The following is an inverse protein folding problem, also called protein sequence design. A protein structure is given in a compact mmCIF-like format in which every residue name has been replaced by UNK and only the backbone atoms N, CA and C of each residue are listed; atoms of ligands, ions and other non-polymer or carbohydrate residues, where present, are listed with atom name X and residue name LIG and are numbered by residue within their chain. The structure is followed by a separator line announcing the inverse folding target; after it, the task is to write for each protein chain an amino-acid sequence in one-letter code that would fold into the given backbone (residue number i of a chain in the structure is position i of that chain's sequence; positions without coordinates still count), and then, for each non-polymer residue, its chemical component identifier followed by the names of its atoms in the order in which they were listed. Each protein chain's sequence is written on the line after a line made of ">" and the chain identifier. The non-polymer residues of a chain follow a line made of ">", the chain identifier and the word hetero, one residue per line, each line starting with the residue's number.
data_IF_732582425349
#
_entry.id   IF_732582425349
#
_cell.length_a   1.000
_cell.length_b   1.000
_cell.length_c   1.000
_cell.angle_alpha   90.00
_cell.angle_beta   90.00
_cell.angle_gamma   90.00
#
_symmetry.space_group_name_H-M   'P 1'
#
loop_
_entity.id
_entity.type
_entity.pdbx_description
1 polymer ?
#
# COMPACT_ATOMS: atom_id res chain seq x y z
N UNK A 1 -17.73 52.53 6.79
CA UNK A 1 -18.64 53.89 7.44
C UNK A 1 -18.16 54.99 6.48
N UNK A 2 -19.12 55.47 5.55
CA UNK A 2 -19.41 56.84 4.96
C UNK A 2 -20.45 56.65 3.77
N UNK A 3 -21.47 56.95 4.13
CA UNK A 3 -22.89 57.03 3.58
C UNK A 3 -22.75 58.49 2.79
N UNK A 4 -24.00 58.76 1.98
CA UNK A 4 -24.30 60.66 1.63
C UNK A 4 -24.06 60.68 -0.01
N UNK A 5 -25.18 59.80 -0.83
CA UNK A 5 -26.62 60.83 -0.98
C UNK A 5 -26.33 62.11 -1.56
N UNK A 6 -26.88 62.22 -3.05
CA UNK A 6 -27.85 63.01 -3.54
C UNK A 6 -28.82 63.00 -4.60
N UNK A 7 -30.00 63.28 -4.68
CA UNK A 7 -30.83 63.14 -5.80
C UNK A 7 -31.46 64.73 -6.05
N UNK A 8 -32.10 64.33 -6.86
CA UNK A 8 -32.23 64.78 -8.82
C UNK A 8 -32.88 66.30 -9.09
N UNK A 9 -33.05 66.13 -10.75
CA UNK A 9 -34.11 66.87 -10.92
C UNK A 9 -34.05 66.68 -12.78
N UNK A 10 -35.59 66.99 -12.82
CA UNK A 10 -36.67 66.87 -13.74
C UNK A 10 -36.85 67.14 -15.11
N UNK A 11 -37.43 66.70 -15.76
CA UNK A 11 -37.95 67.21 -17.00
C UNK A 11 -38.05 66.56 -18.57
N UNK A 12 -39.24 65.99 -19.01
CA UNK A 12 -40.46 66.16 -19.44
C UNK A 12 -40.45 66.54 -21.02
N UNK A 13 -40.76 65.60 -22.18
CA UNK A 13 -42.48 64.83 -22.07
C UNK A 13 -42.47 65.90 -23.84
N UNK A 14 -43.02 64.62 -24.39
CA UNK A 14 -44.37 64.95 -25.50
C UNK A 14 -43.89 63.51 -26.68
N UNK A 15 -45.15 63.24 -26.84
CA UNK A 15 -46.09 62.25 -27.95
C UNK A 15 -46.83 63.35 -28.87
N UNK A 16 -46.54 62.80 -30.48
CA UNK A 16 -47.65 62.85 -30.80
C UNK A 16 -47.34 62.24 -32.26
N UNK A 17 -49.08 61.19 -32.36
CA UNK A 17 -49.38 60.82 -33.30
C UNK A 17 -50.20 61.42 -34.57
N UNK A 18 -50.42 61.66 -35.55
CA UNK A 18 -50.70 60.61 -36.22
C UNK A 18 -51.44 60.84 -37.82
N UNK A 19 -51.72 60.19 -38.91
CA UNK A 19 -52.26 60.11 -39.74
C UNK A 19 -51.93 60.44 -41.47
N UNK A 20 -52.21 59.87 -42.31
CA UNK A 20 -52.81 60.01 -43.73
C UNK A 20 -52.52 60.13 -44.77
N UNK A 21 -52.41 59.53 -45.83
CA UNK A 21 -52.25 60.46 -46.84
C UNK A 21 -51.84 59.41 -48.75
N UNK A 22 -52.89 58.67 -48.97
CA UNK A 22 -52.61 58.13 -49.95
C UNK A 22 -51.39 58.52 -51.14
N UNK A 23 -50.96 58.31 -52.48
CA UNK A 23 -51.38 58.40 -53.93
C UNK A 23 -50.12 58.26 -54.59
N UNK A 24 -50.31 56.92 -55.47
CA UNK A 24 -50.33 56.82 -56.70
C UNK A 24 -48.22 56.76 -57.58
N UNK A 25 -48.10 56.11 -57.86
CA UNK A 25 -47.75 55.73 -59.13
C UNK A 25 -46.17 55.24 -59.78
N UNK A 26 -46.13 53.72 -60.08
CA UNK A 26 -45.28 53.20 -60.56
C UNK A 26 -44.41 53.78 -61.76
N UNK A 27 -42.96 53.62 -61.91
CA UNK A 27 -42.40 53.62 -63.20
C UNK A 27 -41.01 53.12 -63.07
N UNK A 28 -40.82 51.78 -63.44
CA UNK A 28 -39.50 51.14 -63.72
C UNK A 28 -39.04 51.86 -64.83
N UNK A 29 -37.78 52.23 -65.11
CA UNK A 29 -36.78 51.83 -66.13
C UNK A 29 -35.07 51.85 -65.43
N UNK A 30 -34.51 50.50 -65.36
CA UNK A 30 -33.34 50.15 -65.44
C UNK A 30 -32.60 50.55 -66.98
N UNK A 31 -31.46 50.36 -67.44
CA UNK A 31 -30.34 50.52 -66.47
C UNK A 31 -28.73 51.40 -66.96
N UNK A 32 -27.86 51.77 -66.51
CA UNK A 32 -26.41 51.33 -67.57
C UNK A 32 -25.09 51.21 -66.52
N UNK A 33 -24.46 49.84 -67.10
CA UNK A 33 -23.12 49.50 -66.19
C UNK A 33 -22.54 50.70 -65.86
N UNK A 34 -21.59 50.47 -64.72
CA UNK A 34 -20.40 50.70 -64.79
C UNK A 34 -20.05 49.67 -63.68
N UNK A 35 -18.70 48.79 -64.01
CA UNK A 35 -18.24 47.90 -62.64
C UNK A 35 -17.64 48.29 -61.77
N UNK A 36 -18.19 48.97 -60.69
CA UNK A 36 -17.14 49.59 -59.43
C UNK A 36 -16.68 48.47 -58.59
N UNK A 37 -15.15 47.84 -58.71
CA UNK A 37 -14.93 47.10 -57.30
C UNK A 37 -14.96 47.01 -56.16
N UNK A 38 -16.89 46.38 -55.81
CA UNK A 38 -16.66 46.14 -54.06
C UNK A 38 -15.67 45.46 -53.59
N UNK A 39 -15.03 46.21 -52.85
CA UNK A 39 -14.13 45.90 -51.75
C UNK A 39 -14.70 45.31 -50.33
N UNK A 40 -15.00 44.00 -50.13
CA UNK A 40 -16.00 43.70 -49.08
C UNK A 40 -15.36 44.09 -47.49
N UNK A 41 -15.90 45.12 -47.23
CA UNK A 41 -15.88 45.97 -45.65
C UNK A 41 -15.48 44.98 -44.77
N UNK A 42 -14.63 43.83 -44.54
CA UNK A 42 -14.47 42.55 -43.40
C UNK A 42 -15.54 42.89 -42.19
N UNK A 43 -16.20 42.75 -41.41
CA UNK A 43 -16.82 43.13 -40.28
C UNK A 43 -16.15 42.21 -39.14
N UNK A 44 -15.08 42.33 -38.81
CA UNK A 44 -13.99 41.79 -37.68
C UNK A 44 -14.98 41.72 -36.68
N UNK A 45 -15.69 40.19 -36.55
CA UNK A 45 -16.64 39.98 -34.93
C UNK A 45 -16.39 38.07 -35.11
N UNK A 46 -15.24 37.88 -35.46
CA UNK A 46 -14.78 36.40 -35.48
C UNK A 46 -13.69 35.93 -34.72
N UNK A 47 -12.86 36.71 -33.64
CA UNK A 47 -11.62 36.58 -33.12
C UNK A 47 -12.29 36.45 -31.53
N UNK A 48 -12.82 36.57 -30.71
CA UNK A 48 -13.13 36.12 -29.35
C UNK A 48 -14.10 34.65 -29.21
N UNK A 49 -14.78 34.73 -30.27
CA UNK A 49 -15.73 33.61 -30.58
C UNK A 49 -14.76 32.36 -30.80
N UNK A 50 -14.02 32.01 -31.41
CA UNK A 50 -13.10 31.19 -32.25
C UNK A 50 -12.07 30.98 -30.98
N UNK A 51 -11.67 31.92 -30.42
CA UNK A 51 -10.70 32.28 -29.08
C UNK A 51 -11.14 31.14 -27.85
N UNK A 52 -12.40 31.22 -27.72
CA UNK A 52 -13.22 30.80 -26.64
C UNK A 52 -13.52 29.14 -26.80
N UNK A 53 -13.70 29.23 -28.15
CA UNK A 53 -13.81 27.46 -29.00
C UNK A 53 -12.13 26.76 -28.54
N UNK A 54 -11.67 27.98 -29.08
CA UNK A 54 -10.09 27.44 -29.32
C UNK A 54 -9.68 26.44 -27.41
N UNK A 55 -9.90 27.56 -26.34
CA UNK A 55 -9.51 27.32 -24.88
C UNK A 55 -10.29 26.59 -24.48
N UNK A 56 -11.46 26.09 -24.64
CA UNK A 56 -12.63 25.25 -24.31
C UNK A 56 -12.08 24.06 -24.89
N UNK A 57 -12.06 23.39 -26.13
CA UNK A 57 -11.70 22.41 -26.68
C UNK A 57 -10.37 21.94 -25.89
N UNK A 58 -9.24 22.96 -25.84
CA UNK A 58 -7.92 22.57 -25.21
C UNK A 58 -7.83 22.09 -23.56
N UNK A 59 -8.97 22.75 -22.96
CA UNK A 59 -9.58 22.21 -21.50
C UNK A 59 -9.83 20.99 -21.59
N UNK A 60 -10.43 20.81 -22.59
CA UNK A 60 -11.34 18.95 -22.56
C UNK A 60 -10.25 17.67 -23.02
N UNK A 61 -9.94 18.45 -24.07
CA UNK A 61 -8.43 17.73 -24.75
C UNK A 61 -7.19 17.11 -22.93
N UNK A 62 -7.05 18.37 -22.56
CA UNK A 62 -6.05 18.08 -21.27
C UNK A 62 -6.87 17.25 -20.60
N UNK A 63 -7.96 17.34 -19.93
CA UNK A 63 -8.96 16.79 -18.96
C UNK A 63 -8.73 15.78 -19.47
N UNK A 64 -9.05 15.53 -20.85
CA UNK A 64 -9.35 13.69 -21.00
C UNK A 64 -8.15 13.07 -21.03
N UNK A 65 -6.95 13.88 -21.68
CA UNK A 65 -5.48 13.20 -21.33
C UNK A 65 -5.10 12.55 -20.03
N UNK A 66 -5.72 13.49 -18.87
CA UNK A 66 -5.23 13.58 -17.69
C UNK A 66 -6.07 12.14 -16.70
N UNK A 67 -7.22 12.21 -17.43
CA UNK A 67 -8.27 11.04 -16.62
C UNK A 67 -7.74 9.96 -17.37
N UNK A 68 -7.28 9.77 -18.99
CA UNK A 68 -6.78 8.37 -19.36
C UNK A 68 -5.81 8.58 -18.99
N UNK A 69 -4.36 9.44 -18.59
CA UNK A 69 -3.45 8.80 -17.96
C UNK A 69 -4.07 7.88 -16.71
N UNK A 70 -4.62 8.86 -15.47
CA UNK A 70 -4.92 8.47 -14.34
C UNK A 70 -5.53 6.80 -14.43
N UNK A 71 -6.18 6.56 -15.93
CA UNK A 71 -7.26 5.73 -16.16
C UNK A 71 -5.85 4.37 -16.25
N UNK A 72 -5.30 4.59 -17.35
CA UNK A 72 -4.00 3.26 -17.25
C UNK A 72 -2.90 3.47 -16.72
N UNK A 73 -2.65 4.28 -15.71
CA UNK A 73 -1.87 4.08 -14.68
C UNK A 73 -2.44 3.43 -13.55
N UNK A 74 -4.02 3.44 -13.13
CA UNK A 74 -4.51 2.64 -12.11
C UNK A 74 -4.81 1.22 -12.54
N UNK A 75 -5.65 1.22 -13.69
CA UNK A 75 -5.69 0.12 -14.53
C UNK A 75 -4.85 -1.25 -14.90
N UNK A 76 -3.82 -0.07 -15.79
CA UNK A 76 -2.23 -0.93 -16.37
C UNK A 76 -1.21 -0.79 -15.73
N UNK A 77 -0.96 0.49 -15.40
CA UNK A 77 0.55 0.20 -14.91
C UNK A 77 0.58 -0.14 -12.87
N UNK A 78 -0.28 0.39 -12.10
CA UNK A 78 -0.67 -0.88 -10.90
C UNK A 78 -0.33 -1.81 -10.97
N UNK A 79 -1.13 -2.32 -11.09
CA UNK A 79 -1.35 -4.15 -11.54
C UNK A 79 -0.26 -4.41 -11.99
N UNK A 80 0.53 -4.33 -12.97
CA UNK A 80 2.13 -4.68 -14.09
C UNK A 80 2.78 -4.10 -12.78
N UNK A 81 3.21 -3.41 -11.75
CA UNK A 81 4.04 -3.11 -10.99
C UNK A 81 4.24 -4.93 -10.09
N UNK A 82 4.91 -5.61 -10.19
CA UNK A 82 5.11 -6.92 -9.29
C UNK A 82 4.90 -6.84 -8.38
N UNK A 83 3.49 -7.59 -7.73
CA UNK A 83 3.31 -7.37 -6.57
C UNK A 83 4.49 -8.21 -5.56
N UNK A 84 5.53 -7.79 -4.99
CA UNK A 84 6.99 -8.22 -4.79
C UNK A 84 6.31 -8.65 -3.12
N UNK A 85 5.93 -9.17 -2.98
CA UNK A 85 5.32 -9.54 -1.97
C UNK A 85 6.08 -10.92 -1.25
N UNK A 86 6.79 -11.71 -2.29
CA UNK A 86 7.39 -12.90 -2.31
C UNK A 86 9.32 -12.49 -2.09
N UNK A 87 9.63 -12.68 -1.18
CA UNK A 87 11.21 -12.47 -1.26
C UNK A 87 11.32 -14.11 -0.80
N UNK A 88 13.07 -14.17 -1.27
CA UNK A 88 13.78 -15.65 -0.73
C UNK A 88 15.10 -14.54 -0.18
N UNK A 89 15.30 -15.02 0.74
CA UNK A 89 15.88 -14.60 1.82
C UNK A 89 17.08 -15.11 2.07
N UNK A 90 18.75 -14.80 2.29
CA UNK A 90 19.46 -15.94 2.85
C UNK A 90 20.16 -14.42 3.45
N UNK A 91 20.36 -14.84 4.95
CA UNK A 91 20.93 -14.46 5.84
C UNK A 91 22.14 -14.45 6.31
N UNK A 92 23.09 -13.80 6.66
CA UNK A 92 24.59 -14.29 7.15
C UNK A 92 24.60 -13.30 8.66
N UNK A 93 24.54 -14.19 9.40
CA UNK A 93 24.12 -13.82 10.94
C UNK A 93 25.63 -13.72 12.22
N UNK A 94 25.78 -13.26 13.12
CA UNK A 94 27.05 -13.56 14.08
C UNK A 94 26.76 -13.86 15.60
N UNK A 95 26.98 -15.27 15.90
CA UNK A 95 26.68 -15.92 17.09
C UNK A 95 27.68 -15.84 17.80
N UNK A 96 27.68 -14.68 18.90
CA UNK A 96 28.54 -14.17 19.16
C UNK A 96 28.41 -14.79 20.86
N UNK A 97 27.69 -15.49 20.89
CA UNK A 97 27.11 -16.08 22.56
C UNK A 97 27.29 -18.08 22.29
N UNK A 98 26.92 -18.41 21.08
CA UNK A 98 26.61 -19.71 21.56
C UNK A 98 27.85 -20.51 20.65
N UNK A 99 28.82 -19.70 19.78
CA UNK A 99 30.19 -20.17 19.49
C UNK A 99 30.87 -19.02 18.32
N UNK A 100 32.16 -18.86 19.46
CA UNK A 100 32.81 -17.56 19.01
C UNK A 100 34.09 -17.90 18.30
N UNK A 101 34.10 -19.81 17.87
CA UNK A 101 34.67 -20.11 17.26
C UNK A 101 34.76 -20.59 15.90
N UNK A 102 32.94 -20.91 15.69
CA UNK A 102 32.63 -21.28 14.39
C UNK A 102 32.45 -19.92 13.02
N UNK A 103 32.55 -18.58 13.59
CA UNK A 103 31.89 -17.88 12.31
C UNK A 103 30.69 -17.80 12.48
N UNK A 104 30.75 -16.89 11.04
CA UNK A 104 29.09 -16.62 10.83
C UNK A 104 28.46 -17.41 9.97
N UNK A 105 27.29 -17.40 10.69
CA UNK A 105 25.80 -18.18 10.74
C UNK A 105 25.19 -18.30 8.84
N UNK A 106 24.56 -18.75 8.88
CA UNK A 106 23.95 -18.60 7.01
C UNK A 106 22.19 -19.27 7.43
N UNK A 107 21.41 -18.20 7.26
CA UNK A 107 19.85 -18.56 7.55
C UNK A 107 19.08 -18.35 6.19
N UNK A 108 18.66 -19.19 5.48
CA UNK A 108 17.99 -19.36 4.21
C UNK A 108 16.15 -19.57 4.84
N UNK A 109 15.62 -18.52 3.64
CA UNK A 109 14.03 -18.50 4.49
C UNK A 109 13.11 -17.92 2.80
N UNK A 110 12.15 -17.93 2.97
CA UNK A 110 10.98 -17.60 2.45
C UNK A 110 10.05 -16.74 2.82
N UNK A 111 9.85 -15.25 2.35
CA UNK A 111 9.08 -14.30 3.53
C UNK A 111 7.96 -13.63 1.67
N UNK A 112 6.25 -13.86 2.81
CA UNK A 112 5.66 -13.49 1.72
C UNK A 112 5.37 -12.89 3.09
N UNK A 113 4.93 -11.25 2.40
CA UNK A 113 4.32 -9.91 2.73
C UNK A 113 3.09 -9.73 1.78
N UNK A 114 1.77 -9.35 2.52
CA UNK A 114 0.55 -9.08 1.95
C UNK A 114 0.02 -7.72 3.04
N UNK A 115 0.45 -6.51 2.30
CA UNK A 115 0.68 -5.46 2.54
C UNK A 115 -1.36 -5.19 3.13
N UNK A 116 -2.14 -5.56 2.10
CA UNK A 116 -3.43 -5.36 2.34
C UNK A 116 -4.24 -6.17 3.23
N UNK A 117 -4.07 -7.26 3.24
CA UNK A 117 -4.61 -8.37 4.33
C UNK A 117 -3.66 -8.19 5.80
N UNK A 118 -2.53 -7.26 5.84
CA UNK A 118 -1.83 -6.83 6.93
C UNK A 118 -1.42 -8.52 7.62
N UNK A 119 -1.26 -9.57 6.77
CA UNK A 119 -0.27 -10.97 7.51
C UNK A 119 0.72 -11.03 6.95
N UNK A 120 1.85 -11.51 7.40
CA UNK A 120 3.08 -12.05 6.46
C UNK A 120 2.83 -13.74 6.85
N UNK A 121 3.72 -14.33 5.83
CA UNK A 121 3.73 -15.45 6.68
C UNK A 121 5.86 -16.18 5.79
N UNK A 122 6.43 -16.68 6.40
CA UNK A 122 7.88 -17.17 6.35
C UNK A 122 7.72 -18.58 5.98
N UNK A 123 8.53 -18.98 5.72
CA UNK A 123 8.61 -20.48 5.37
C UNK A 123 10.12 -20.72 5.27
N UNK A 124 10.73 -21.55 6.43
CA UNK A 124 12.36 -22.27 6.90
C UNK A 124 12.28 -23.13 6.32
N UNK A 125 12.74 -23.27 5.40
CA UNK A 125 13.59 -24.87 4.69
C UNK A 125 13.61 -25.66 5.47
N UNK A 126 14.17 -27.11 5.28
CA UNK A 126 14.74 -28.29 5.91
C UNK A 126 16.10 -27.87 6.25
N UNK A 127 16.73 -27.68 6.81
CA UNK A 127 18.22 -27.15 6.69
C UNK A 127 19.06 -28.51 6.70
N UNK A 128 19.76 -28.58 6.03
CA UNK A 128 20.99 -30.02 5.79
C UNK A 128 21.88 -29.77 6.90
N UNK A 129 22.18 -29.34 7.40
CA UNK A 129 23.17 -29.43 8.80
C UNK A 129 22.89 -27.75 9.69
N UNK A 130 21.68 -27.73 10.43
CA UNK A 130 21.14 -26.51 11.62
C UNK A 130 20.65 -27.66 12.45
N UNK A 131 21.09 -27.16 13.74
CA UNK A 131 20.08 -27.91 15.13
C UNK A 131 18.65 -26.26 14.86
N UNK A 132 18.08 -26.08 14.07
CA UNK A 132 16.86 -25.40 14.01
C UNK A 132 15.85 -26.42 13.36
N UNK A 133 14.91 -26.72 13.85
CA UNK A 133 13.47 -27.03 12.92
C UNK A 133 13.06 -26.43 11.93
N UNK A 134 12.63 -26.90 10.90
CA UNK A 134 11.85 -26.07 10.01
C UNK A 134 9.96 -25.91 10.21
N UNK A 135 10.17 -24.46 9.82
CA UNK A 135 8.77 -24.22 10.39
C UNK A 135 8.20 -23.21 9.32
N UNK A 136 6.63 -23.36 9.14
CA UNK A 136 6.06 -22.27 8.58
C UNK A 136 5.38 -21.26 10.11
N UNK A 137 5.70 -19.82 9.81
CA UNK A 137 5.19 -19.50 10.76
C UNK A 137 4.43 -18.05 9.83
N UNK A 138 3.12 -17.47 10.68
CA UNK A 138 2.12 -16.24 10.02
C UNK A 138 2.17 -15.81 10.88
N UNK A 139 2.80 -14.14 10.86
CA UNK A 139 2.06 -12.89 11.81
C UNK A 139 0.75 -12.62 11.39
N UNK A 140 -0.88 -12.81 11.96
CA UNK A 140 -1.39 -11.93 11.71
C UNK A 140 -1.64 -10.54 12.55
N UNK A 141 -1.21 -9.76 11.82
CA UNK A 141 -1.03 -7.98 12.34
C UNK A 141 -2.77 -7.55 12.67
N UNK A 142 -3.53 -7.85 11.82
CA UNK A 142 -5.35 -7.31 12.31
C UNK A 142 -5.19 -8.32 13.60
N UNK A 143 -4.84 -9.43 13.61
CA UNK A 143 -4.97 -10.54 15.34
C UNK A 143 -4.51 -9.97 15.93
N UNK A 144 -3.24 -9.50 16.05
CA UNK A 144 -2.08 -9.52 16.65
C UNK A 144 -1.40 -10.77 17.39
N UNK A 145 -1.67 -12.00 16.75
CA UNK A 145 -1.04 -13.09 17.09
C UNK A 145 -0.01 -14.14 15.53
N UNK A 146 0.83 -14.45 16.60
CA UNK A 146 1.81 -15.28 15.72
C UNK A 146 1.81 -16.82 15.77
N UNK A 147 1.77 -18.04 14.82
CA UNK A 147 1.55 -18.84 14.93
C UNK A 147 2.76 -19.31 14.13
N UNK A 148 3.01 -20.50 14.99
CA UNK A 148 4.29 -21.35 14.16
C UNK A 148 4.06 -22.81 13.95
N UNK A 149 3.90 -23.51 12.62
CA UNK A 149 3.72 -24.67 12.52
C UNK A 149 5.16 -25.32 12.31
N UNK A 150 5.61 -26.25 13.90
CA UNK A 150 6.91 -26.90 13.36
C UNK A 150 6.75 -27.85 12.48
N UNK A 151 7.38 -28.09 11.07
CA UNK A 151 7.08 -29.03 10.44
C UNK A 151 7.81 -30.33 10.75
N UNK A 152 8.64 -30.18 11.76
CA UNK A 152 9.33 -31.56 12.02
C UNK A 152 8.50 -32.48 12.81
N UNK A 153 7.59 -31.81 13.86
CA UNK A 153 6.71 -32.32 15.20
C UNK A 153 5.00 -32.27 14.38
N UNK A 154 4.70 -31.93 13.48
CA UNK A 154 3.56 -31.46 12.55
C UNK A 154 2.65 -30.83 13.96
N UNK A 155 3.16 -29.71 14.76
CA UNK A 155 2.35 -29.22 15.68
C UNK A 155 2.57 -27.77 15.37
N UNK A 156 1.18 -26.84 15.83
CA UNK A 156 1.03 -25.62 15.95
C UNK A 156 1.42 -24.87 17.28
N UNK A 157 1.81 -23.95 16.97
CA UNK A 157 2.19 -22.98 18.49
C UNK A 157 1.94 -21.83 18.17
N UNK A 158 0.58 -20.96 19.13
CA UNK A 158 0.32 -19.65 18.93
C UNK A 158 0.51 -18.79 20.33
N UNK A 159 0.98 -17.66 19.83
CA UNK A 159 1.35 -16.68 20.85
C UNK A 159 0.48 -15.25 20.57
N UNK A 160 0.72 -13.90 21.19
CA UNK A 160 0.38 -13.10 20.97
C UNK A 160 1.66 -12.53 20.17
N UNK A 161 1.55 -11.98 19.06
CA UNK A 161 2.19 -10.87 18.60
C UNK A 161 3.02 -9.68 19.39
N UNK A 162 4.39 -10.14 19.14
CA UNK A 162 5.41 -8.82 19.86
C UNK A 162 5.95 -8.21 19.10
N UNK A 163 4.79 -6.75 18.91
CA UNK A 163 5.21 -5.66 18.00
C UNK A 163 6.60 -4.89 18.06
N UNK A 164 6.94 -5.11 19.25
CA UNK A 164 9.23 -4.86 19.55
C UNK A 164 9.71 -5.53 18.68
N UNK A 165 9.25 -6.44 18.56
CA UNK A 165 10.62 -7.46 18.03
C UNK A 165 10.09 -8.18 16.45
N UNK A 166 8.86 -7.68 16.20
CA UNK A 166 8.34 -8.13 14.69
C UNK A 166 8.14 -7.21 13.94
N UNK A 167 8.89 -6.81 12.91
CA UNK A 167 8.87 -5.74 12.23
C UNK A 167 7.92 -5.79 11.45
N UNK A 168 6.91 -4.43 11.49
CA UNK A 168 5.41 -4.31 10.36
C UNK A 168 5.60 -4.48 8.83
N UNK A 169 4.33 -4.81 8.52
CA UNK A 169 4.61 -5.36 7.00
C UNK A 169 5.49 -4.17 5.76
N UNK A 170 5.00 -2.86 6.10
CA UNK A 170 5.39 -1.80 5.47
C UNK A 170 6.37 -1.61 5.45
N UNK A 171 7.15 -1.88 6.34
CA UNK A 171 8.76 -1.73 7.12
C UNK A 171 9.64 -2.92 6.83
N UNK A 172 9.04 -3.96 6.85
CA UNK A 172 9.69 -4.97 6.28
C UNK A 172 9.79 -5.32 4.98
N UNK A 173 8.43 -4.66 3.86
CA UNK A 173 8.69 -4.15 2.52
C UNK A 173 9.81 -3.89 2.37
N UNK A 174 10.11 -2.24 2.58
CA UNK A 174 10.75 -1.41 2.82
C UNK A 174 12.29 -1.78 2.66
N UNK A 175 12.52 -2.01 3.83
CA UNK A 175 14.00 -3.18 4.07
C UNK A 175 14.18 -3.76 2.95
N UNK A 176 13.68 -5.02 2.73
CA UNK A 176 13.61 -5.95 1.68
C UNK A 176 13.96 -5.42 0.74
N UNK A 177 13.15 -4.61 0.03
CA UNK A 177 13.51 -4.03 -1.55
C UNK A 177 14.88 -3.15 -1.48
N UNK A 178 15.09 -2.60 0.04
CA UNK A 178 16.33 -1.33 -0.25
C UNK A 178 17.24 -2.60 -0.04
N UNK A 179 17.37 -3.71 0.40
CA UNK A 179 18.47 -5.23 0.39
C UNK A 179 18.45 -5.57 -0.80
N UNK A 180 17.65 -5.87 -1.38
CA UNK A 180 17.22 -6.45 -2.75
C UNK A 180 18.15 -5.37 -4.08
N UNK A 181 18.02 -4.18 -3.32
CA UNK A 181 18.66 -2.84 -4.53
C UNK A 181 19.78 -2.97 -3.92
N UNK A 182 20.42 -3.45 -3.21
CA UNK A 182 22.15 -2.87 -2.58
C UNK A 182 21.89 -1.89 -2.07
N UNK A 183 21.18 -1.08 -1.56
CA UNK A 183 21.40 0.17 -0.96
C UNK A 183 21.16 0.26 0.62
N UNK A 184 21.56 -1.28 1.29
CA UNK A 184 21.12 -1.17 2.33
C UNK A 184 21.83 -2.33 2.71
N UNK A 185 22.23 -2.93 3.63
CA UNK A 185 23.00 -3.93 4.07
C UNK A 185 23.22 -4.29 5.53
N UNK A 186 21.93 -4.92 6.69
CA UNK A 186 21.92 -4.91 7.63
C UNK A 186 22.85 -5.99 8.06
N UNK A 187 23.29 -5.25 9.59
CA UNK A 187 24.55 -5.81 10.48
C UNK A 187 23.63 -6.82 11.16
N UNK A 188 23.20 -8.21 10.63
CA UNK A 188 22.63 -9.20 11.83
C UNK A 188 22.92 -9.73 12.63
N UNK A 189 22.07 -10.03 13.83
CA UNK A 189 22.62 -10.61 14.85
C UNK A 189 21.80 -11.34 15.35
N UNK A 190 22.02 -12.18 16.75
CA UNK A 190 20.69 -13.35 17.25
C UNK A 190 20.39 -12.52 18.33
N UNK A 191 19.15 -13.02 18.08
CA UNK A 191 18.35 -12.92 19.92
C UNK A 191 17.54 -14.42 20.24
N UNK A 192 17.34 -14.29 21.36
CA UNK A 192 16.96 -15.81 22.15
C UNK A 192 15.60 -15.70 22.54
N UNK A 193 14.91 -16.25 22.03
CA UNK A 193 12.89 -16.03 23.18
C UNK A 193 12.78 -17.36 23.88
N UNK A 194 12.83 -17.33 24.63
CA UNK A 194 12.14 -18.70 25.43
C UNK A 194 10.55 -18.76 25.27
N UNK A 195 9.71 -19.92 25.32
CA UNK A 195 8.67 -19.75 25.31
C UNK A 195 8.28 -21.19 26.06
N UNK A 196 7.54 -21.27 26.89
CA UNK A 196 6.64 -22.80 27.16
C UNK A 196 5.30 -22.70 26.74
N UNK A 197 5.36 -24.20 26.18
CA UNK A 197 3.72 -24.56 26.17
C UNK A 197 2.44 -24.46 27.33
N UNK A 198 1.83 -23.62 27.49
CA UNK A 198 0.67 -23.53 28.28
C UNK A 198 -0.67 -24.54 28.52
N UNK A 199 -0.88 -24.67 27.23
CA UNK A 199 -2.11 -25.84 26.80
C UNK A 199 -2.78 -25.54 25.33
N UNK A 200 -3.78 -26.61 24.99
CA UNK A 200 -3.94 -26.83 23.75
C UNK A 200 -5.09 -25.78 23.70
N UNK A 201 -5.20 -25.70 21.96
CA UNK A 201 -6.06 -24.49 21.44
C UNK A 201 -7.78 -25.26 20.92
N UNK A 202 -8.44 -25.50 21.83
CA UNK A 202 -9.29 -26.04 21.07
C UNK A 202 -10.63 -25.50 20.11
N UNK A 203 -10.53 -24.25 20.45
CA UNK A 203 -11.40 -23.58 18.95
C UNK A 203 -10.44 -22.96 18.52
N UNK A 204 -9.73 -23.39 17.01
CA UNK A 204 -9.31 -22.64 16.31
C UNK A 204 -9.83 -21.37 15.06
N UNK A 205 -11.59 -21.40 15.23
CA UNK A 205 -12.10 -20.21 14.68
C UNK A 205 -11.57 -18.77 14.90
N UNK A 206 -11.30 -18.35 16.71
CA UNK A 206 -10.64 -17.36 17.15
C UNK A 206 -9.42 -16.85 16.32
N UNK A 207 -8.69 -18.16 16.13
CA UNK A 207 -7.34 -17.36 15.44
C UNK A 207 -7.17 -16.92 14.21
N UNK A 208 -8.39 -16.51 13.77
CA UNK A 208 -8.58 -15.82 12.03
C UNK A 208 -8.11 -16.75 11.10
N UNK A 209 -8.29 -16.19 10.25
CA UNK A 209 -8.42 -17.51 8.47
C UNK A 209 -7.25 -17.40 8.16
N UNK A 210 -5.97 -16.81 8.67
CA UNK A 210 -4.48 -17.26 8.16
C UNK A 210 -4.17 -18.32 8.93
N UNK A 211 -4.18 -18.19 10.14
CA UNK A 211 -3.67 -18.97 11.22
C UNK A 211 -4.19 -20.26 10.97
N UNK A 212 -5.46 -20.40 10.79
CA UNK A 212 -6.82 -21.21 11.03
C UNK A 212 -6.39 -22.45 9.49
N UNK A 213 -5.70 -21.55 8.13
CA UNK A 213 -5.40 -22.50 7.34
C UNK A 213 -4.49 -23.01 7.39
N UNK A 214 -3.30 -22.44 8.43
CA UNK A 214 -1.99 -23.14 8.69
C UNK A 214 -1.96 -24.44 9.62
N UNK A 215 -2.85 -24.20 10.43
CA UNK A 215 -2.86 -25.38 11.96
C UNK A 215 -4.05 -25.84 11.72
N UNK A 216 -4.78 -25.68 10.76
CA UNK A 216 -5.80 -27.14 11.01
C UNK A 216 -5.73 -28.11 10.31
N UNK A 217 -6.32 -28.87 11.53
CA UNK A 217 -5.79 -30.57 10.86
C UNK A 217 -4.83 -31.19 12.22
N UNK A 218 -3.74 -30.06 12.57
CA UNK A 218 -2.86 -30.18 13.87
C UNK A 218 -3.14 -29.74 14.94
N UNK A 219 -2.29 -30.47 15.75
CA UNK A 219 -2.03 -30.63 17.83
C UNK A 219 -1.45 -28.71 17.33
N UNK A 220 -2.89 -27.97 17.87
CA UNK A 220 -2.29 -26.47 18.41
C UNK A 220 -2.64 -26.14 19.54
N UNK A 221 -1.17 -25.83 20.07
CA UNK A 221 -0.94 -25.33 21.89
C UNK A 221 -0.67 -23.85 21.48
N UNK A 222 -0.78 -23.51 22.79
CA UNK A 222 -0.63 -21.50 23.20
C UNK A 222 0.85 -21.29 23.74
N UNK A 223 1.55 -20.80 23.48
CA UNK A 223 3.12 -20.21 23.92
C UNK A 223 2.80 -19.33 25.27
N UNK A 224 3.35 -19.15 25.70
CA UNK A 224 4.21 -17.89 26.80
C UNK A 224 5.22 -17.98 26.75
N UNK A 225 5.38 -16.69 26.80
CA UNK A 225 6.93 -15.52 26.63
C UNK A 225 7.73 -15.94 28.00
N UNK A 226 8.69 -16.72 28.51
CA UNK A 226 9.28 -17.09 29.83
C UNK A 226 10.17 -15.90 30.08
N UNK A 227 9.87 -15.09 30.91
CA UNK A 227 9.91 -13.83 31.71
C UNK A 227 11.63 -13.86 31.95
N UNK A 228 12.89 -13.53 31.59
CA UNK A 228 13.98 -13.64 32.00
C UNK A 228 14.53 -13.18 33.30
N UNK A 229 13.25 -12.50 33.86
CA UNK A 229 13.49 -12.70 35.62
C UNK A 229 13.96 -13.76 36.64
N UNK A 230 13.15 -14.98 36.45
CA UNK A 230 13.14 -15.85 37.11
C UNK A 230 13.91 -17.22 37.18
N UNK A 231 14.89 -17.03 37.82
CA UNK A 231 15.56 -18.24 38.25
C UNK A 231 16.55 -19.39 37.06
N UNK A 232 17.49 -18.93 37.09
CA UNK A 232 18.19 -20.78 37.03
C UNK A 232 17.69 -22.01 37.11
N UNK A 233 16.65 -22.42 36.42
CA UNK A 233 16.34 -23.34 36.85
C UNK A 233 17.78 -24.78 35.93
N UNK A 234 17.36 -25.78 37.36
CA UNK A 234 18.55 -26.97 36.86
C UNK A 234 18.51 -27.14 35.09
N UNK A 235 19.50 -27.31 33.89
CA UNK A 235 19.49 -27.95 32.93
C UNK A 235 18.67 -29.48 33.29
N UNK A 236 17.94 -29.71 33.56
CA UNK A 236 16.78 -30.90 33.50
C UNK A 236 16.43 -31.01 32.08
N UNK A 237 16.78 -31.68 31.02
CA UNK A 237 16.33 -31.64 29.71
C UNK A 237 14.98 -32.07 29.28
N UNK A 238 14.33 -30.66 29.04
CA UNK A 238 12.70 -30.08 28.78
C UNK A 238 13.09 -30.60 27.03
N UNK A 239 12.66 -31.20 26.86
CA UNK A 239 12.31 -31.22 25.37
C UNK A 239 11.73 -30.13 24.70
N UNK A 240 13.38 -29.25 24.23
CA UNK A 240 12.92 -28.14 23.79
C UNK A 240 13.44 -28.36 22.20
N UNK A 241 12.41 -27.27 21.14
CA UNK A 241 12.49 -27.09 19.64
C UNK A 241 13.01 -25.40 19.90
N UNK A 242 13.84 -25.32 18.08
CA UNK A 242 14.38 -23.99 18.25
C UNK A 242 13.86 -23.81 16.52
N UNK A 243 13.24 -22.72 16.64
CA UNK A 243 13.06 -22.16 15.05
C UNK A 243 13.94 -20.76 15.08
N UNK A 244 14.55 -20.41 14.04
CA UNK A 244 15.61 -19.94 13.35
C UNK A 244 14.65 -18.68 12.46
N UNK A 245 14.93 -17.57 12.47
CA UNK A 245 13.98 -17.31 11.66
C UNK A 245 14.20 -15.27 11.57
N UNK A 246 14.29 -14.66 10.62
CA UNK A 246 14.38 -13.16 10.82
C UNK A 246 13.14 -12.74 10.86
N UNK A 247 13.23 -11.54 11.89
CA UNK A 247 11.83 -11.19 12.04
C UNK A 247 11.93 -9.21 11.67
N UNK A 248 13.28 -8.83 12.01
CA UNK A 248 13.41 -7.33 11.67
C UNK A 248 14.99 -6.99 11.31
N UNK A 249 15.78 -6.55 11.88
CA UNK A 249 17.25 -6.18 11.67
C UNK A 249 17.96 -7.21 11.85
N UNK A 250 17.31 -7.99 12.74
CA UNK A 250 17.96 -9.31 13.64
C UNK A 250 17.22 -10.50 13.67
N UNK A 251 17.55 -11.84 13.41
CA UNK A 251 17.57 -13.27 13.55
C UNK A 251 17.14 -13.04 15.00
N UNK A 252 16.21 -14.35 14.93
CA UNK A 252 15.18 -14.77 16.25
C UNK A 252 15.62 -16.18 16.28
N UNK A 253 15.88 -16.32 17.29
CA UNK A 253 16.12 -17.92 18.21
C UNK A 253 14.84 -17.83 18.76
N UNK A 254 13.56 -18.73 18.03
CA UNK A 254 12.77 -18.80 19.44
C UNK A 254 12.71 -20.20 19.78
N UNK A 255 12.72 -20.22 21.37
CA UNK A 255 13.05 -21.72 21.72
C UNK A 255 11.99 -22.41 22.77
N UNK A 256 11.20 -23.20 21.86
CA UNK A 256 10.18 -23.71 22.56
C UNK A 256 10.21 -24.91 23.25
N UNK A 257 9.57 -24.68 24.77
CA UNK A 257 9.74 -25.84 25.78
C UNK A 257 8.50 -26.12 26.04
N UNK A 258 8.23 -27.92 26.18
CA UNK A 258 7.45 -28.39 27.04
C UNK A 258 7.67 -28.10 28.34
N UNK A 259 6.32 -28.12 29.30
CA UNK A 259 6.31 -27.82 30.28
C UNK A 259 6.42 -29.45 31.18
N UNK A 260 7.29 -29.24 32.45
CA UNK A 260 7.53 -29.96 33.19
C UNK A 260 6.45 -30.95 33.50
#
# INVERSE_FOLDING_TARGET
>A
MVKISFQPITGQKAEKEESDGDKTQIFISHPHVEEELVLPVGRKRSSLSGLCCLTTALIVFTCSLIYASIYIYRYYIIPQVPDQSRFHCRVVYEDSVAAPLRGSHELEESVGIYLKENYEQISIPVPDFSNTDPADIIHDFNRGLTAYHDIALDKCYVIELNSTVVMPPRNLWELLINVKKGTYLPQTYIVQEEMVVTGRVNNMHQLGRFIYRLCNGKDTYRLHRRNSRRRITKRDAQNCHRIRHFENTFVVETVICETP
#
